data_IF_281923510938
#
_entry.id   IF_281923510938
#
_cell.length_a   1.000
_cell.length_b   1.000
_cell.length_c   1.000
_cell.angle_alpha   90.00
_cell.angle_beta   90.00
_cell.angle_gamma   90.00
#
_symmetry.space_group_name_H-M   'P 1'
#
loop_
_entity.id
_entity.type
_entity.pdbx_description
1 polymer ?
#
# COMPACT_ATOMS: atom_id res chain seq x y z
N UNK A 1 13.78 16.97 3.02
CA UNK A 1 14.61 17.01 1.54
C UNK A 1 13.63 17.80 0.55
N UNK A 2 13.76 19.04 0.68
CA UNK A 2 12.77 19.84 -1.03
C UNK A 2 11.97 19.01 -1.66
N UNK A 3 12.55 18.27 -2.95
CA UNK A 3 11.60 17.21 -3.62
C UNK A 3 10.68 16.54 -2.76
N UNK A 4 10.94 15.83 -1.80
CA UNK A 4 9.71 15.22 -1.32
C UNK A 4 8.40 16.42 -1.20
N UNK A 5 8.86 17.48 -0.45
CA UNK A 5 7.99 18.88 -0.17
C UNK A 5 7.17 19.24 -2.13
N UNK A 6 8.02 19.17 -2.78
CA UNK A 6 7.91 19.34 -3.47
C UNK A 6 6.30 18.45 -4.69
N UNK A 7 7.37 17.33 -4.43
CA UNK A 7 6.07 15.79 -5.08
C UNK A 7 4.75 15.94 -4.38
N UNK A 8 5.12 16.17 -2.78
CA UNK A 8 3.39 15.84 -2.00
C UNK A 8 2.47 17.31 -2.33
N UNK A 9 3.22 18.43 -2.84
CA UNK A 9 2.57 19.91 -3.65
C UNK A 9 1.44 19.03 -4.74
N UNK A 10 2.71 18.49 -5.16
CA UNK A 10 1.69 17.48 -6.79
C UNK A 10 0.48 16.73 -6.29
N UNK A 11 1.00 16.09 -5.36
CA UNK A 11 -0.29 14.90 -4.86
C UNK A 11 -1.05 15.90 -4.42
N UNK A 12 -1.02 16.67 -3.72
CA UNK A 12 -1.91 17.11 -2.99
C UNK A 12 -2.77 17.99 -4.22
N UNK A 13 -2.50 18.70 -5.33
CA UNK A 13 -3.17 18.95 -6.57
C UNK A 13 -3.99 17.59 -6.98
N UNK A 14 -3.84 16.81 -7.28
CA UNK A 14 -4.46 15.30 -7.59
C UNK A 14 -5.39 15.22 -6.08
N UNK A 15 -4.71 15.15 -5.25
CA UNK A 15 -5.96 14.34 -4.49
C UNK A 15 -7.36 15.17 -4.17
N UNK A 16 -7.47 16.29 -5.20
CA UNK A 16 -8.87 16.42 -5.48
C UNK A 16 -9.84 14.93 -5.62
N UNK A 17 -9.05 13.94 -5.96
CA UNK A 17 -10.21 12.67 -6.41
C UNK A 17 -10.39 12.46 -4.87
N UNK A 18 -9.99 12.64 -3.42
CA UNK A 18 -10.10 11.99 -2.04
C UNK A 18 -9.13 11.51 -1.66
N UNK A 19 -8.36 10.73 -2.59
CA UNK A 19 -6.86 9.74 -1.95
C UNK A 19 -6.34 9.81 -1.02
N UNK A 20 -6.13 8.49 -0.24
CA UNK A 20 -5.11 9.12 0.78
C UNK A 20 -3.94 9.05 0.06
N UNK A 21 -2.72 9.58 0.68
CA UNK A 21 -1.72 9.05 0.50
C UNK A 21 -1.31 7.62 0.95
N UNK A 22 -0.31 6.76 0.16
CA UNK A 22 0.26 5.67 1.04
C UNK A 22 1.11 6.02 2.34
N UNK A 23 1.11 5.19 2.90
CA UNK A 23 1.79 5.45 4.18
C UNK A 23 3.14 4.97 4.19
N UNK A 24 4.00 5.27 5.46
CA UNK A 24 5.64 5.08 5.05
C UNK A 24 5.67 3.44 4.92
N UNK A 25 6.89 3.15 4.34
CA UNK A 25 7.31 2.15 4.22
C UNK A 25 7.46 1.47 5.77
N UNK A 26 7.31 -0.29 5.77
CA UNK A 26 7.32 -0.65 7.09
C UNK A 26 7.91 -2.01 6.51
N UNK A 27 9.33 -1.75 6.89
CA UNK A 27 9.76 -3.46 6.57
C UNK A 27 9.29 -4.97 7.45
N UNK A 28 8.97 -5.61 6.80
CA UNK A 28 8.59 -7.15 7.46
C UNK A 28 9.08 -8.21 6.54
N UNK A 29 9.88 -8.96 7.31
CA UNK A 29 10.51 -10.15 6.51
C UNK A 29 10.88 -10.11 5.37
N UNK A 30 11.65 -9.22 5.11
CA UNK A 30 12.39 -8.75 3.79
C UNK A 30 11.67 -7.70 2.99
N UNK A 31 9.98 -7.61 3.34
CA UNK A 31 9.94 -7.16 2.12
C UNK A 31 9.20 -5.76 2.59
N UNK A 32 8.58 -4.54 2.40
CA UNK A 32 8.24 -3.16 2.14
C UNK A 32 6.93 -3.18 2.01
N UNK A 33 6.22 -2.74 3.16
CA UNK A 33 4.59 -2.14 2.85
C UNK A 33 4.29 -1.17 3.12
N UNK A 34 3.24 -1.23 2.03
CA UNK A 34 2.80 0.44 1.97
C UNK A 34 1.60 0.29 2.36
N UNK A 35 0.45 0.89 3.03
CA UNK A 35 -0.79 0.83 3.33
C UNK A 35 -1.25 1.89 3.01
N UNK A 36 -2.11 1.36 1.80
CA UNK A 36 -2.58 2.62 0.72
C UNK A 36 -4.35 2.45 0.36
N UNK A 37 -5.25 2.60 1.81
CA UNK A 37 -6.31 2.25 1.52
C UNK A 37 -7.24 3.44 0.62
N UNK A 38 -8.29 2.44 0.13
CA UNK A 38 -9.12 3.37 -1.30
C UNK A 38 -10.17 4.31 -0.35
N UNK A 39 -10.13 5.59 -0.76
CA UNK A 39 -11.39 6.04 -0.12
C UNK A 39 -12.61 5.83 -1.33
N UNK A 40 -13.61 5.22 -1.00
CA UNK A 40 -14.88 4.55 -1.92
C UNK A 40 -16.23 5.11 -1.02
N UNK A 41 -16.45 6.72 -1.14
CA UNK A 41 -17.98 7.11 -0.46
C UNK A 41 -18.15 7.26 1.14
N UNK A 42 -16.72 7.53 1.57
CA UNK A 42 -16.88 7.88 2.91
C UNK A 42 -15.79 6.97 3.46
N UNK A 43 -15.76 5.42 2.98
CA UNK A 43 -15.24 4.46 3.61
C UNK A 43 -13.97 3.82 3.06
N UNK A 44 -12.71 3.61 3.67
CA UNK A 44 -12.04 3.06 3.11
C UNK A 44 -11.50 1.94 2.76
N UNK A 45 -11.37 1.01 1.38
CA UNK A 45 -11.34 -0.11 1.15
C UNK A 45 -9.89 -0.45 1.34
N UNK A 46 -9.52 -1.73 1.90
CA UNK A 46 -8.16 -1.96 2.30
C UNK A 46 -7.39 -2.33 1.39
N UNK A 47 -6.36 -1.90 0.78
CA UNK A 47 -5.62 -2.01 -0.14
C UNK A 47 -4.25 -1.64 -0.15
N UNK A 48 -3.00 -1.80 -0.22
CA UNK A 48 -1.66 -1.29 -0.45
C UNK A 48 -0.65 -2.08 -1.35
N UNK A 49 0.57 -1.97 -1.01
CA UNK A 49 1.80 -2.46 -1.81
C UNK A 49 2.65 -2.80 -1.18
N UNK A 50 3.25 -4.12 -1.62
CA UNK A 50 4.03 -4.93 -1.12
C UNK A 50 5.27 -4.57 -2.11
N UNK A 51 6.73 -4.24 -1.71
CA UNK A 51 7.62 -4.28 -2.53
C UNK A 51 8.97 -5.28 -2.23
N UNK A 52 9.58 -5.77 -2.91
CA UNK A 52 10.29 -6.47 -2.43
C UNK A 52 11.53 -7.00 -3.70
N UNK A 53 12.86 -7.60 -3.59
CA UNK A 53 13.73 -7.85 -4.59
C UNK A 53 13.74 -9.39 -5.04
N UNK A 54 13.44 -9.53 -6.52
CA UNK A 54 13.61 -10.84 -7.07
C UNK A 54 14.04 -10.85 -7.56
N UNK A 55 15.47 -11.56 -7.97
CA UNK A 55 16.77 -11.79 -9.17
C UNK A 55 17.15 -10.58 -8.87
N UNK A 56 16.87 -9.71 -8.01
CA UNK A 56 18.25 -8.70 -8.23
C UNK A 56 17.43 -7.47 -8.50
N UNK A 57 16.15 -7.53 -9.19
CA UNK A 57 15.24 -6.56 -9.33
C UNK A 57 14.48 -6.62 -8.11
N UNK A 58 14.06 -4.95 -8.14
CA UNK A 58 12.69 -4.81 -6.84
C UNK A 58 11.52 -4.67 -7.85
N UNK A 59 10.49 -4.94 -7.50
CA UNK A 59 9.26 -5.03 -7.62
C UNK A 59 7.95 -4.52 -6.71
N UNK A 60 7.28 -3.72 -6.78
CA UNK A 60 6.21 -3.65 -6.14
C UNK A 60 5.23 -3.76 -7.08
N UNK A 61 4.00 -4.44 -6.05
CA UNK A 61 2.93 -5.48 -6.29
C UNK A 61 1.98 -4.67 -5.31
N UNK A 62 0.48 -4.47 -6.11
CA UNK A 62 -0.34 -3.75 -5.35
C UNK A 62 -1.27 -5.08 -4.89
N UNK A 63 -2.19 -4.99 -3.53
CA UNK A 63 -3.13 -5.75 -3.44
C UNK A 63 -4.30 -4.84 -3.41
N UNK A 64 -5.66 -5.34 -3.26
CA UNK A 64 -6.38 -4.69 -2.92
C UNK A 64 -7.73 -5.61 -2.23
N UNK A 65 -8.19 -5.40 -1.26
CA UNK A 65 -9.17 -6.43 -0.67
C UNK A 65 -10.21 -5.88 -0.32
N UNK A 66 -11.51 -7.02 -0.49
CA UNK A 66 -12.81 -6.85 -0.28
C UNK A 66 -13.17 -6.29 0.71
N UNK A 67 -12.47 -5.52 1.78
CA UNK A 67 -12.65 -5.52 3.24
C UNK A 67 -12.98 -3.23 3.24
N UNK A 68 -13.92 -3.41 4.16
CA UNK A 68 -14.02 -1.72 4.01
C UNK A 68 -14.04 -1.27 5.79
N UNK A 69 -13.60 -0.42 5.90
CA UNK A 69 -13.34 0.24 7.32
C UNK A 69 -13.79 1.56 7.22
N UNK A 70 -14.54 2.33 7.90
CA UNK A 70 -15.50 3.48 8.68
C UNK A 70 -13.99 4.47 8.71
N UNK A 71 -13.09 4.32 9.43
CA UNK A 71 -12.25 5.31 9.55
C UNK A 71 -10.70 5.17 9.04
N UNK A 72 -10.11 5.96 8.37
CA UNK A 72 -8.65 5.75 7.70
C UNK A 72 -7.67 4.92 8.78
N UNK A 73 -7.35 5.43 9.80
CA UNK A 73 -6.62 4.48 10.63
C UNK A 73 -6.66 3.49 10.35
N UNK A 74 -8.25 2.76 10.87
CA UNK A 74 -8.29 1.51 10.82
C UNK A 74 -8.02 0.96 9.78
N UNK A 75 -8.52 1.42 8.63
CA UNK A 75 -8.08 0.87 6.96
C UNK A 75 -6.61 0.94 6.78
N UNK A 76 -5.65 1.33 7.80
CA UNK A 76 -3.91 1.56 7.29
C UNK A 76 -3.60 0.35 8.03
N UNK A 77 -4.19 0.01 9.35
CA UNK A 77 -3.71 -0.81 10.12
C UNK A 77 -4.24 -1.87 9.76
N UNK A 78 -5.29 -2.17 8.78
CA UNK A 78 -5.82 -3.89 8.37
C UNK A 78 -5.25 -4.31 6.97
N UNK A 79 -4.39 -2.78 6.11
CA UNK A 79 -4.18 -2.74 5.22
C UNK A 79 -2.98 -3.58 5.57
N UNK A 80 -2.35 -2.96 6.76
CA UNK A 80 -0.43 -3.94 6.97
C UNK A 80 -0.71 -5.33 7.15
N UNK A 81 -1.96 -5.22 7.95
CA UNK A 81 -2.16 -6.82 8.89
C UNK A 81 -2.45 -8.02 7.74
N UNK A 82 -2.87 -7.26 6.20
CA UNK A 82 -3.49 -8.20 5.40
C UNK A 82 -2.24 -8.35 4.40
N UNK A 83 -0.96 -7.03 4.20
CA UNK A 83 0.20 -7.54 3.54
C UNK A 83 0.81 -8.41 4.22
N UNK A 84 1.06 -8.04 5.81
CA UNK A 84 1.87 -9.28 6.49
C UNK A 84 1.37 -10.67 6.14
N UNK A 85 0.11 -10.93 6.21
CA UNK A 85 -0.58 -12.21 5.54
C UNK A 85 0.02 -12.65 4.61
N UNK A 86 -0.49 -11.95 3.45
CA UNK A 86 -0.05 -11.76 1.89
C UNK A 86 1.46 -12.55 1.81
N UNK A 87 2.68 -12.21 2.76
CA UNK A 87 3.73 -12.44 2.71
C UNK A 87 4.06 -13.38 3.68
N UNK A 88 3.48 -13.84 4.47
CA UNK A 88 3.56 -15.00 5.32
C UNK A 88 2.63 -16.33 4.62
N UNK A 89 2.07 -16.14 3.55
CA UNK A 89 1.89 -17.28 2.44
C UNK A 89 2.15 -17.56 1.35
N UNK A 90 2.50 -16.23 0.69
CA UNK A 90 3.36 -16.76 -0.62
C UNK A 90 4.57 -16.39 -0.36
N UNK A 91 5.40 -15.14 0.44
CA UNK A 91 6.72 -15.49 0.56
C UNK A 91 6.88 -14.59 -1.02
N UNK A 92 8.03 -14.80 -1.33
CA UNK A 92 8.97 -14.21 -2.58
C UNK A 92 7.79 -14.27 -3.96
N UNK A 93 7.23 -15.36 -4.08
CA UNK A 93 6.06 -15.67 -5.43
C UNK A 93 4.84 -14.93 -5.24
N UNK A 94 4.82 -13.63 -4.88
CA UNK A 94 3.94 -13.00 -4.73
C UNK A 94 4.49 -11.60 -5.71
N UNK A 95 5.90 -11.56 -5.94
CA UNK A 95 6.25 -10.43 -6.42
C UNK A 95 5.98 -10.75 -7.70
N UNK A 96 6.08 -12.33 -8.60
CA UNK A 96 5.83 -12.89 -9.55
C UNK A 96 3.94 -12.39 -10.09
N UNK A 97 3.34 -12.29 -9.50
CA UNK A 97 2.32 -11.57 -10.13
C UNK A 97 1.98 -10.42 -10.52
N UNK A 98 1.05 -10.11 -11.62
CA UNK A 98 0.81 -8.92 -11.75
C UNK A 98 0.27 -7.49 -10.67
N UNK A 99 -0.67 -8.44 -10.31
CA UNK A 99 -1.26 -8.13 -8.91
C UNK A 99 -2.11 -8.62 -7.56
N UNK A 100 -2.09 -8.64 -6.40
CA UNK A 100 -2.91 -9.14 -5.55
C UNK A 100 -3.78 -9.36 -5.08
#
# INVERSE_FOLDING_TARGET
>A
MALGNFFKSLLGGSAGDGQPKPSDPIDYEGFSIEAAPINEDGKYRTAGFISGEIDGETRRIRFIRADQNAELESAVNHSITKAQQIIDEQGKSLLNKPHL
#
